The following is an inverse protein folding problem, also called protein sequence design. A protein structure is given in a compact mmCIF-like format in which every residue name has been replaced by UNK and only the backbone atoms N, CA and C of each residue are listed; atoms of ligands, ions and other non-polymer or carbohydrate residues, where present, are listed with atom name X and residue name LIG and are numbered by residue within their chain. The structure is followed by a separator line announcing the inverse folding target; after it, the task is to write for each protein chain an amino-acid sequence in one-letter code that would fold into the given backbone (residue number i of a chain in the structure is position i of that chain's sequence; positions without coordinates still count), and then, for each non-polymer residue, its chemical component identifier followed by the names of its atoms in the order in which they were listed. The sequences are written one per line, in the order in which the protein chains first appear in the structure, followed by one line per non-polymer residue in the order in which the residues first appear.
data_IF_785041656322
#
_entry.id   IF_785041656322
#
_cell.length_a   1.000
_cell.length_b   1.000
_cell.length_c   1.000
_cell.angle_alpha   90.00
_cell.angle_beta   90.00
_cell.angle_gamma   90.00
#
_symmetry.space_group_name_H-M   'P 1'
#
loop_
_entity.id
_entity.type
_entity.pdbx_description
1 polymer ?
#
# COMPACT_ATOMS: atom_id res chain seq x y z
N UNK A 1 -5.02 15.81 1.91
CA UNK A 1 -4.30 15.92 0.63
C UNK A 1 -4.56 14.94 0.16
N UNK A 2 -4.38 14.45 -0.86
CA UNK A 2 -3.77 13.02 -1.51
C UNK A 2 -1.92 12.72 -1.10
N UNK A 3 -1.73 11.73 -1.01
CA UNK A 3 -0.34 12.14 -0.59
C UNK A 3 0.93 12.21 -1.64
N UNK A 4 1.24 13.63 -1.36
CA UNK A 4 2.28 14.54 -2.57
C UNK A 4 3.12 13.13 -3.53
N UNK A 5 3.43 12.30 -3.33
CA UNK A 5 3.78 11.64 -3.89
C UNK A 5 3.16 10.79 -5.33
N UNK A 6 1.83 10.40 -4.69
CA UNK A 6 1.05 9.74 -5.67
C UNK A 6 0.41 10.57 -6.89
N UNK A 7 0.05 11.73 -6.37
CA UNK A 7 -0.14 13.21 -7.27
C UNK A 7 0.75 13.51 -8.05
N UNK A 8 2.50 13.24 -7.51
CA UNK A 8 3.47 13.60 -8.49
C UNK A 8 4.09 12.53 -9.67
N UNK A 9 3.45 11.00 -9.28
CA UNK A 9 3.41 10.25 -10.13
C UNK A 9 2.32 10.33 -11.20
N UNK A 10 1.07 10.47 -10.70
CA UNK A 10 -0.17 10.71 -11.47
C UNK A 10 0.24 12.07 -12.67
N UNK A 11 0.53 13.21 -11.92
CA UNK A 11 0.86 14.44 -12.49
C UNK A 11 2.25 14.32 -14.57
N UNK A 12 3.07 13.16 -13.50
CA UNK A 12 4.54 13.12 -14.29
C UNK A 12 4.04 11.69 -15.24
N UNK A 13 3.84 10.75 -15.50
CA UNK A 13 3.55 9.50 -15.88
C UNK A 13 2.27 8.98 -16.37
N UNK A 14 1.04 9.74 -15.61
CA UNK A 14 -0.25 9.27 -15.87
C UNK A 14 -1.16 9.67 -17.34
N UNK A 15 -2.03 9.23 -17.67
CA UNK A 15 -2.39 9.14 -19.17
C UNK A 15 -3.55 10.39 -19.12
N UNK A 16 -3.61 11.36 -19.58
CA UNK A 16 -4.48 12.62 -19.82
C UNK A 16 -5.80 11.75 -20.43
N UNK A 17 -6.67 12.36 -19.30
CA UNK A 17 -8.13 12.37 -19.83
C UNK A 17 -8.29 12.70 -21.46
N UNK A 18 -9.17 12.41 -22.03
CA UNK A 18 -9.74 12.99 -23.58
C UNK A 18 -10.41 14.17 -23.33
N UNK A 19 -11.03 14.27 -22.11
CA UNK A 19 -12.06 15.08 -21.23
C UNK A 19 -11.88 15.15 -20.05
N UNK A 20 -11.28 16.15 -19.27
CA UNK A 20 -10.98 16.38 -18.18
C UNK A 20 -12.48 16.39 -17.31
N UNK A 21 -12.82 16.31 -16.32
CA UNK A 21 -13.80 16.35 -15.32
C UNK A 21 -13.16 17.14 -14.39
N UNK A 22 -13.29 18.73 -13.92
CA UNK A 22 -12.97 19.02 -12.97
C UNK A 22 -11.99 19.04 -12.38
N UNK A 23 -11.05 18.64 -11.15
CA UNK A 23 -9.99 18.17 -11.09
C UNK A 23 -9.14 17.05 -11.98
N UNK A 24 -10.09 15.91 -11.85
CA UNK A 24 -9.74 14.73 -12.36
C UNK A 24 -9.63 15.28 -13.97
N UNK A 25 -7.88 14.93 -14.43
CA UNK A 25 -7.06 15.16 -15.34
C UNK A 25 -6.40 14.06 -15.98
N UNK A 26 -6.47 12.83 -15.03
CA UNK A 26 -5.09 12.19 -15.61
C UNK A 26 -5.93 10.81 -15.01
N UNK A 27 -5.86 9.38 -15.82
CA UNK A 27 -5.57 8.42 -15.02
C UNK A 27 -4.11 7.73 -14.27
N UNK A 28 -4.18 7.06 -13.00
CA UNK A 28 -3.02 7.01 -12.49
C UNK A 28 -2.25 6.02 -13.57
N UNK A 29 -0.64 5.94 -13.74
CA UNK A 29 -0.26 5.36 -14.88
C UNK A 29 -0.20 3.72 -14.90
N UNK A 30 -0.07 3.14 -15.92
CA UNK A 30 -0.07 1.79 -15.97
C UNK A 30 1.08 1.32 -15.74
N UNK A 31 0.80 -0.15 -15.24
CA UNK A 31 2.05 -0.29 -14.64
C UNK A 31 3.70 -0.55 -15.56
N UNK A 32 3.47 -0.98 -16.74
CA UNK A 32 4.40 -0.63 -18.09
C UNK A 32 4.91 0.30 -17.86
N UNK A 33 4.17 1.45 -17.51
CA UNK A 33 4.67 2.79 -17.80
C UNK A 33 5.45 3.49 -16.46
N UNK A 34 5.12 2.85 -15.28
CA UNK A 34 6.01 2.62 -14.06
C UNK A 34 7.56 2.17 -13.95
N UNK A 35 7.18 0.51 -14.67
CA UNK A 35 8.15 -0.22 -15.23
C UNK A 35 9.62 0.45 -15.62
N UNK A 36 8.98 1.52 -16.61
CA UNK A 36 10.41 2.20 -17.62
C UNK A 36 10.13 3.42 -17.12
N UNK A 37 9.69 3.68 -16.37
CA UNK A 37 9.83 5.55 -15.76
C UNK A 37 11.20 5.68 -15.21
N UNK A 38 11.65 6.91 -15.52
CA UNK A 38 12.96 7.37 -15.02
C UNK A 38 12.62 8.38 -13.70
N UNK A 39 12.61 7.77 -12.54
CA UNK A 39 11.98 8.21 -11.37
C UNK A 39 13.56 8.98 -10.92
N UNK A 40 14.42 9.71 -11.69
CA UNK A 40 15.24 10.37 -10.91
C UNK A 40 15.21 11.80 -11.46
N UNK A 41 14.38 12.35 -12.13
CA UNK A 41 13.96 13.65 -13.32
C UNK A 41 13.70 14.62 -11.83
N UNK A 42 13.90 15.74 -12.13
CA UNK A 42 13.67 16.92 -12.15
C UNK A 42 12.30 17.16 -11.01
N UNK A 43 11.20 15.96 -11.47
CA UNK A 43 9.76 15.94 -11.29
C UNK A 43 9.70 14.77 -10.36
N UNK A 44 10.71 14.47 -10.52
CA UNK A 44 10.55 12.75 -9.32
C UNK A 44 10.06 13.31 -7.83
N UNK A 45 9.40 12.84 -7.38
CA UNK A 45 8.45 12.48 -6.10
C UNK A 45 9.29 12.85 -5.10
N UNK A 46 11.01 12.85 -5.25
CA UNK A 46 11.86 12.57 -4.17
C UNK A 46 12.35 11.30 -3.12
N UNK A 47 12.08 10.10 -3.95
CA UNK A 47 12.28 9.10 -3.15
C UNK A 47 13.34 8.40 -3.48
N UNK A 48 14.10 7.92 -2.20
CA UNK A 48 15.46 7.15 -2.20
C UNK A 48 15.52 6.33 -3.08
N UNK A 49 16.46 5.99 -3.32
CA UNK A 49 16.55 5.32 -4.55
C UNK A 49 16.26 3.73 -4.06
N UNK A 50 16.20 3.06 -3.73
CA UNK A 50 15.53 1.79 -2.79
C UNK A 50 13.88 1.61 -3.53
N UNK A 51 13.51 2.72 -2.63
CA UNK A 51 11.96 3.08 -3.10
C UNK A 51 11.81 2.86 -4.36
N UNK A 52 12.69 3.58 -5.51
CA UNK A 52 12.23 3.74 -6.66
C UNK A 52 12.74 2.14 -7.47
N UNK A 53 13.59 1.44 -6.91
CA UNK A 53 13.38 0.10 -7.43
C UNK A 53 12.27 -0.82 -7.59
N UNK A 54 11.99 -0.62 -5.58
CA UNK A 54 10.56 -1.49 -5.51
C UNK A 54 9.49 -1.00 -5.99
N UNK A 55 9.33 0.14 -6.05
CA UNK A 55 8.27 0.52 -7.40
C UNK A 55 8.49 -0.19 -8.74
N UNK A 56 9.76 0.22 -9.07
CA UNK A 56 10.24 -0.55 -10.89
C UNK A 56 9.72 -2.08 -10.28
N UNK A 57 9.94 -2.62 -10.22
CA UNK A 57 9.96 -4.12 -9.15
C UNK A 57 8.60 -4.67 -9.52
N UNK A 58 7.92 -3.72 -9.03
CA UNK A 58 6.61 -4.34 -8.63
C UNK A 58 6.23 -4.03 -9.84
N UNK A 59 6.45 -3.07 -10.80
CA UNK A 59 5.01 -2.60 -11.55
C UNK A 59 5.61 -2.63 -13.13
N UNK A 60 6.85 -3.93 -13.23
CA UNK A 60 7.15 -4.39 -14.26
C UNK A 60 6.49 -6.15 -13.71
N UNK A 61 6.67 -6.25 -12.87
CA UNK A 61 6.17 -8.20 -12.62
C UNK A 61 4.89 -7.85 -12.41
N UNK A 62 4.07 -6.61 -11.93
CA UNK A 62 2.24 -6.39 -12.47
C UNK A 62 2.27 -6.19 -14.22
N UNK A 63 3.12 -5.91 -14.67
CA UNK A 63 2.66 -5.27 -16.27
C UNK A 63 3.40 -6.80 -17.24
N UNK A 64 4.11 -8.04 -16.44
CA UNK A 64 3.95 -9.43 -17.29
C UNK A 64 3.58 -9.95 -16.48
N UNK A 65 2.84 -10.38 -15.56
CA UNK A 65 1.77 -10.77 -15.10
C UNK A 65 2.67 -11.70 -14.04
N UNK A 66 3.65 -11.59 -13.90
CA UNK A 66 4.38 -12.61 -12.72
C UNK A 66 3.57 -11.87 -11.14
N UNK A 67 3.31 -11.01 -10.75
CA UNK A 67 2.15 -10.77 -9.78
C UNK A 67 0.99 -10.54 -10.05
N UNK A 68 -0.26 -11.23 -9.75
CA UNK A 68 -1.76 -10.79 -10.16
C UNK A 68 -2.33 -9.99 -8.70
N UNK A 69 -2.98 -9.14 -9.10
CA UNK A 69 -3.79 -8.56 -8.20
C UNK A 69 -5.68 -8.68 -8.65
N UNK A 70 -5.78 -9.17 -9.55
CA UNK A 70 -6.70 -9.04 -9.81
C UNK A 70 -8.15 -9.80 -8.82
N UNK A 71 -9.24 -9.52 -9.31
CA UNK A 71 -10.42 -9.84 -7.92
C UNK A 71 -10.56 -11.49 -8.38
N UNK A 72 -11.00 -12.54 -7.30
CA UNK A 72 -10.71 -13.56 -7.23
C UNK A 72 -8.76 -14.46 -7.69
N UNK A 73 -8.08 -13.93 -7.21
CA UNK A 73 -6.15 -14.28 -7.18
C UNK A 73 -6.37 -15.19 -6.09
N UNK A 74 -5.85 -16.35 -6.11
CA UNK A 74 -5.35 -16.97 -4.95
C UNK A 74 -4.19 -15.77 -3.59
N UNK A 75 -5.41 -15.57 -2.68
CA UNK A 75 -4.33 -14.06 -1.74
C UNK A 75 -2.94 -14.82 -1.43
N UNK A 76 -2.72 -15.97 -0.92
CA UNK A 76 -1.52 -16.55 -0.29
C UNK A 76 -0.51 -16.85 -1.61
N UNK A 77 -1.06 -16.98 -2.93
CA UNK A 77 0.21 -17.15 -3.80
C UNK A 77 0.29 -15.85 -4.10
N UNK A 78 -0.64 -14.86 -4.41
CA UNK A 78 -0.27 -13.39 -4.50
C UNK A 78 0.90 -12.70 -3.64
N UNK A 79 0.69 -13.25 -2.43
CA UNK A 79 1.49 -12.53 -1.24
C UNK A 79 2.87 -13.22 -1.43
N UNK A 80 3.21 -14.61 -1.56
CA UNK A 80 4.64 -15.36 -1.87
C UNK A 80 5.34 -14.89 -3.19
N UNK A 81 4.09 -14.06 -4.29
CA UNK A 81 4.85 -13.90 -5.25
C UNK A 81 5.08 -12.19 -5.40
N UNK A 82 4.24 -11.27 -4.45
CA UNK A 82 5.09 -9.83 -3.37
C UNK A 82 6.70 -10.33 -2.77
N UNK A 83 6.42 -11.05 -1.68
CA UNK A 83 7.37 -11.19 -1.04
C UNK A 83 8.85 -11.85 -1.87
N UNK A 84 8.71 -12.33 -2.79
CA UNK A 84 9.65 -12.31 -3.84
C UNK A 84 10.22 -11.36 -4.38
N UNK A 85 9.45 -9.85 -4.67
CA UNK A 85 9.88 -8.88 -5.02
C UNK A 85 11.34 -8.03 -4.23
N UNK A 86 12.16 -7.50 -5.05
CA UNK A 86 13.36 -6.92 -4.44
C UNK A 86 12.54 -5.27 -3.67
N UNK A 87 12.49 -5.09 -2.35
CA UNK A 87 12.12 -3.57 -1.84
C UNK A 87 11.05 -4.14 -1.52
N UNK A 88 10.09 -4.93 -1.64
CA UNK A 88 8.71 -5.26 -0.94
C UNK A 88 8.81 -6.41 0.13
N UNK A 89 8.70 -5.95 1.47
CA UNK A 89 8.38 -6.20 3.05
C UNK A 89 7.44 -6.92 3.36
N UNK A 90 7.16 -7.79 4.36
CA UNK A 90 6.26 -8.49 4.85
C UNK A 90 4.92 -7.25 5.04
N UNK A 91 5.71 -6.09 5.56
CA UNK A 91 4.61 -5.24 5.94
C UNK A 91 4.07 -4.84 4.53
N UNK A 92 4.46 -4.73 3.56
CA UNK A 92 3.78 -4.26 2.30
C UNK A 92 3.05 -5.22 1.84
N UNK A 93 3.51 -6.67 1.61
CA UNK A 93 2.75 -7.10 0.95
C UNK A 93 1.71 -7.95 1.52
N UNK A 94 1.22 -7.79 3.24
CA UNK A 94 0.27 -7.43 3.75
C UNK A 94 -0.31 -6.64 3.79
N UNK A 95 -0.45 -5.18 3.78
CA UNK A 95 -0.78 -4.19 3.18
C UNK A 95 -1.58 -4.68 1.76
N UNK A 96 -0.67 -4.65 1.24
CA UNK A 96 -1.78 -5.30 -0.21
C UNK A 96 -2.63 -6.43 -0.15
N UNK A 97 -2.19 -7.36 0.75
CA UNK A 97 -3.53 -8.12 0.76
C UNK A 97 -4.33 -8.15 1.11
N UNK A 98 -4.31 -6.67 1.99
CA UNK A 98 -5.55 -6.27 2.85
C UNK A 98 -6.49 -5.37 2.13
N UNK A 99 -5.53 -4.29 1.43
CA UNK A 99 -6.43 -3.24 0.47
C UNK A 99 -7.12 -3.45 -0.94
N UNK A 100 -5.59 -4.47 -1.28
CA UNK A 100 -6.25 -4.75 -2.96
C UNK A 100 -6.95 -5.96 -2.84
N UNK A 101 -6.13 -6.96 -2.22
CA UNK A 101 -7.25 -8.33 -2.17
C UNK A 101 -8.22 -8.13 -1.38
N UNK A 102 -8.44 -7.37 -0.47
CA UNK A 102 -10.02 -7.29 0.06
C UNK A 102 -9.53 -8.20 1.32
N UNK A 103 -8.45 -8.56 1.75
CA UNK A 103 -8.48 -9.59 2.88
C UNK A 103 -8.91 -9.42 4.08
N UNK A 104 -9.87 -9.73 4.92
CA UNK A 104 -10.14 -9.55 6.21
C UNK A 104 -9.35 -9.92 7.17
N UNK A 105 -8.28 -11.15 7.05
CA UNK A 105 -7.65 -11.45 8.14
C UNK A 105 -5.84 -11.16 8.52
N UNK A 106 -5.72 -9.99 7.84
CA UNK A 106 -4.58 -9.60 7.94
C UNK A 106 -4.18 -8.60 8.92
N UNK A 107 -2.84 -8.87 9.65
CA UNK A 107 -2.42 -8.09 10.62
C UNK A 107 -1.33 -7.93 10.45
N UNK A 108 -1.02 -6.46 10.45
CA UNK A 108 0.61 -5.14 10.77
C UNK A 108 1.24 -5.09 11.90
N UNK A 109 1.69 -6.18 12.33
CA UNK A 109 2.52 -5.74 13.81
C UNK A 109 3.51 -4.61 13.36
N UNK A 110 4.25 -4.40 12.87
CA UNK A 110 5.45 -3.33 12.58
C UNK A 110 4.89 -1.79 12.53
N UNK A 111 3.18 -1.44 12.31
CA UNK A 111 2.56 -0.69 11.38
C UNK A 111 2.26 0.17 12.58
N UNK A 112 2.95 1.60 12.75
CA UNK A 112 3.15 2.49 13.72
C UNK A 112 2.12 2.83 14.17
N UNK A 113 0.35 2.67 13.55
CA UNK A 113 -1.15 3.47 13.95
C UNK A 113 -1.33 1.88 14.69
N UNK A 114 -1.29 0.56 13.91
CA UNK A 114 -1.26 -0.31 15.07
C UNK A 114 -0.15 -0.76 16.23
N UNK A 115 0.73 -0.31 16.45
CA UNK A 115 1.20 -0.09 17.77
C UNK A 115 0.98 0.70 18.72
N UNK A 116 0.49 2.10 18.07
CA UNK A 116 -0.09 3.36 19.05
C UNK A 116 -1.79 2.77 19.20
N UNK A 117 -2.66 2.22 18.63
CA UNK A 117 -3.53 1.74 19.29
C UNK A 117 -3.31 0.79 20.27
N UNK A 118 -2.49 -0.92 20.17
CA UNK A 118 -2.21 -1.93 20.92
C UNK A 118 -1.84 -1.49 22.37
N UNK A 119 -1.13 0.25 22.11
CA UNK A 119 -0.61 0.80 23.61
C UNK A 119 -1.69 1.56 24.09
N UNK A 120 -2.51 1.93 23.23
CA UNK A 120 -3.79 2.55 23.91
C UNK A 120 -4.80 1.74 24.64
N UNK A 121 -4.60 0.56 24.12
CA UNK A 121 -5.84 -0.64 24.46
C UNK A 121 -5.11 -1.75 25.97
N UNK A 122 -3.32 -1.04 26.26
CA UNK A 122 -2.45 -2.35 27.08
C UNK A 122 -2.55 -3.35 27.24
N UNK A 123 -2.69 -3.53 25.58
CA UNK A 123 -2.68 -5.17 24.88
C UNK A 123 -1.31 -5.50 23.90
N UNK A 124 -0.70 -6.42 23.50
CA UNK A 124 0.32 -6.87 22.75
C UNK A 124 0.19 -7.18 21.41
N UNK A 125 0.40 -7.23 20.43
CA UNK A 125 0.20 -7.55 19.42
C UNK A 125 -0.44 -8.97 18.88
N UNK A 126 0.21 -10.06 20.21
CA UNK A 126 -0.05 -11.47 20.27
C UNK A 126 -1.92 -12.06 20.32
N UNK A 127 -2.35 -10.29 20.72
CA UNK A 127 -3.64 -10.14 20.84
C UNK A 127 -4.53 -10.21 19.56
N UNK A 128 -3.67 -9.85 18.22
CA UNK A 128 -4.66 -10.19 17.15
C UNK A 128 -5.21 -11.59 16.98
N UNK A 129 -4.51 -12.64 17.69
CA UNK A 129 -5.11 -13.42 17.21
C UNK A 129 -6.39 -13.87 17.48
N UNK A 130 -6.99 -13.37 18.96
CA UNK A 130 -8.49 -13.18 19.21
C UNK A 130 -9.43 -12.78 18.07
N UNK A 131 -8.61 -11.97 17.19
CA UNK A 131 -9.47 -11.08 16.19
C UNK A 131 -10.13 -11.73 15.00
N UNK A 132 -8.79 -13.24 15.01
CA UNK A 132 -9.21 -14.05 13.69
C UNK A 132 -11.14 -14.47 12.96
N UNK A 133 -11.59 -14.34 11.92
CA UNK A 133 -10.95 -14.18 10.84
C UNK A 133 -11.29 -12.30 10.31
N UNK A 134 -10.92 -11.76 11.35
CA UNK A 134 -11.52 -10.21 10.85
C UNK A 134 -9.97 -9.50 11.88
N UNK A 135 -9.11 -9.64 11.32
CA UNK A 135 -7.78 -9.08 11.99
C UNK A 135 -7.44 -7.40 11.41
N UNK A 136 -8.02 -7.19 10.10
CA UNK A 136 -7.47 -6.24 9.38
C UNK A 136 -8.57 -5.38 9.43
N UNK A 137 -10.14 -5.78 10.28
CA UNK A 137 -10.65 -4.88 10.36
C UNK A 137 -10.38 -4.32 11.73
N UNK A 138 -10.02 -4.67 12.86
CA UNK A 138 -9.34 -4.77 14.06
C UNK A 138 -8.33 -3.78 13.85
N UNK A 139 -7.34 -3.89 12.70
CA UNK A 139 -6.07 -3.01 12.53
C UNK A 139 -6.81 -1.75 12.33
N UNK A 140 -8.15 -1.57 11.32
CA UNK A 140 -8.48 -0.28 10.89
C UNK A 140 -8.88 0.50 12.17
N UNK A 141 -9.67 -0.72 13.32
CA UNK A 141 -10.45 0.20 14.13
C UNK A 141 -8.95 0.83 15.17
N UNK A 142 -7.65 -0.06 15.45
CA UNK A 142 -6.55 0.83 15.93
C UNK A 142 -5.74 1.60 15.39
N UNK A 143 -5.86 1.61 14.01
CA UNK A 143 -5.29 3.24 13.29
C UNK A 143 -6.43 4.74 13.88
N UNK A 144 -7.65 4.12 13.88
CA UNK A 144 -8.79 4.95 14.23
C UNK A 144 -8.75 5.55 15.78
N UNK A 145 -8.02 4.77 16.36
CA UNK A 145 -7.98 5.04 18.34
C UNK A 145 -7.01 5.95 18.31
N UNK A 146 -8.30 7.66 18.88
CA UNK A 146 -7.26 8.46 18.91
C UNK A 146 -7.02 8.64 20.52
N UNK A 147 -6.38 8.59 21.28
CA UNK A 147 -5.78 8.38 22.76
C UNK A 147 -6.86 9.79 23.14
N UNK A 148 -7.65 9.21 23.88
CA UNK A 148 -8.18 10.47 24.81
C UNK A 148 -7.67 11.52 25.42
N UNK A 149 -8.15 12.69 25.13
CA UNK A 149 -7.30 13.80 25.46
C UNK A 149 -7.52 13.60 26.90
N UNK A 150 -5.79 13.45 27.65
CA UNK A 150 -6.02 13.92 28.58
C UNK A 150 -6.65 15.38 29.40
N UNK A 151 -8.07 14.67 30.39
CA UNK A 151 -8.74 15.71 30.84
C UNK A 151 -7.59 17.09 31.41
N UNK A 152 -7.76 17.63 31.18
CA UNK A 152 -7.26 19.30 32.29
C UNK A 152 -7.23 18.83 33.74
#
# INVERSE_FOLDING_TARGET
APPRLAARLVAAHGTPLPVPDGTLTHVFPEPGVLAEAGLDGPDDPGMPESRRRALRTAAAALADGTVRLDPGVDRDDAERRLLALTGVGPWTAGYIRMRALGDPDVFLPGDAGARHGLAALGVGPDAADDWRPWRSYALHHLWNHTPAAAGK
#
